data_IF_381509176782
#
_entry.id   IF_381509176782
#
_cell.length_a   1.000
_cell.length_b   1.000
_cell.length_c   1.000
_cell.angle_alpha   90.00
_cell.angle_beta   90.00
_cell.angle_gamma   90.00
#
_symmetry.space_group_name_H-M   'P 1'
#
loop_
_entity.id
_entity.type
_entity.pdbx_description
1 polymer ?
#
# COMPACT_ATOMS: atom_id res chain seq x y z
N UNK A 1 28.90 -4.25 -7.87
CA UNK A 1 28.66 -3.55 -6.47
C UNK A 1 27.23 -3.34 -6.69
N UNK A 2 26.27 -3.81 -5.77
CA UNK A 2 24.97 -3.60 -6.20
C UNK A 2 25.11 -1.92 -5.67
N UNK A 3 23.89 -1.66 -6.36
CA UNK A 3 23.63 0.23 -6.44
C UNK A 3 22.98 0.65 -5.25
N UNK A 4 23.06 0.74 -3.92
CA UNK A 4 22.30 0.65 -2.88
C UNK A 4 21.67 2.53 -3.26
N UNK A 5 20.67 2.19 -3.18
CA UNK A 5 19.59 3.43 -3.03
C UNK A 5 19.93 4.45 -1.91
N UNK A 6 20.25 5.75 -2.13
CA UNK A 6 20.14 6.80 -0.91
C UNK A 6 18.74 6.48 0.13
N UNK A 7 19.45 6.22 1.45
CA UNK A 7 17.91 6.40 2.06
C UNK A 7 17.62 7.50 2.53
N UNK A 8 16.23 7.64 3.01
CA UNK A 8 15.60 8.85 3.27
C UNK A 8 15.53 8.98 4.80
N UNK A 9 15.44 9.26 5.72
CA UNK A 9 14.64 9.42 7.04
C UNK A 9 13.88 9.91 7.17
N UNK A 10 12.94 8.94 7.12
CA UNK A 10 11.05 9.45 7.00
C UNK A 10 10.43 10.28 8.65
N UNK A 11 11.22 10.01 9.17
CA UNK A 11 10.73 10.84 11.20
C UNK A 11 11.18 12.18 10.52
N UNK A 12 12.53 12.40 9.82
CA UNK A 12 12.96 13.18 9.92
C UNK A 12 11.94 14.59 8.98
N UNK A 13 11.49 13.85 7.98
CA UNK A 13 10.50 14.31 7.09
C UNK A 13 9.07 14.84 7.60
N UNK A 14 9.08 14.07 8.79
CA UNK A 14 7.84 14.85 9.52
C UNK A 14 7.81 16.42 10.47
N UNK A 15 9.25 15.72 11.03
CA UNK A 15 10.02 16.55 12.07
C UNK A 15 10.09 17.98 10.97
N UNK A 16 11.10 17.77 9.75
CA UNK A 16 10.96 18.89 8.91
C UNK A 16 9.42 19.41 8.18
N UNK A 17 8.87 18.97 8.30
CA UNK A 17 7.29 19.25 8.05
C UNK A 17 6.77 20.22 8.78
N UNK A 18 7.08 19.62 10.07
CA UNK A 18 5.93 20.41 11.16
C UNK A 18 6.84 21.80 11.87
N UNK A 19 8.32 21.89 11.71
CA UNK A 19 9.13 23.14 11.72
C UNK A 19 8.87 23.76 10.65
N UNK A 20 8.15 23.64 9.57
CA UNK A 20 7.74 24.71 8.39
C UNK A 20 6.58 24.89 8.51
N UNK A 21 5.32 24.42 9.73
CA UNK A 21 4.69 24.35 9.87
C UNK A 21 3.77 24.00 8.74
N UNK A 22 4.04 23.04 8.61
CA UNK A 22 3.13 22.04 7.53
C UNK A 22 2.91 20.59 7.66
N UNK A 23 2.08 19.69 6.59
CA UNK A 23 2.31 18.75 6.86
C UNK A 23 2.78 18.09 5.67
N UNK A 24 3.08 16.51 5.57
CA UNK A 24 3.61 15.49 4.57
C UNK A 24 1.86 15.06 3.86
N UNK A 25 2.61 14.78 2.38
CA UNK A 25 1.44 14.78 1.50
C UNK A 25 1.85 13.40 1.18
N UNK A 26 0.99 12.48 1.08
CA UNK A 26 1.25 11.13 0.86
C UNK A 26 0.67 10.52 -0.14
N UNK A 27 1.00 10.00 -1.09
CA UNK A 27 0.10 8.87 -1.55
C UNK A 27 0.14 7.34 -1.31
N UNK A 28 -1.04 6.98 -0.77
CA UNK A 28 -1.73 6.10 -0.38
C UNK A 28 -0.87 4.09 -0.75
N UNK A 29 -0.69 3.33 0.21
CA UNK A 29 -0.87 2.22 -0.59
C UNK A 29 -2.14 1.38 -1.51
N UNK A 30 -1.89 1.48 -2.74
CA UNK A 30 -3.30 0.87 -3.52
C UNK A 30 -2.86 -0.03 -4.24
N UNK A 31 -3.81 -1.63 -4.34
CA UNK A 31 -3.73 -2.36 -4.63
C UNK A 31 -3.27 -2.51 -6.52
N UNK A 32 -2.86 -2.57 -7.28
CA UNK A 32 -2.53 -2.75 -8.45
C UNK A 32 -2.20 -1.47 -8.93
N UNK A 33 -2.16 -0.52 -8.39
CA UNK A 33 -2.52 1.17 -8.69
C UNK A 33 -0.74 1.91 -8.20
N UNK A 34 -0.58 1.51 -6.99
CA UNK A 34 0.54 2.11 -6.38
C UNK A 34 2.18 1.08 -7.09
N UNK A 35 2.24 1.35 -8.24
CA UNK A 35 3.33 0.48 -8.79
C UNK A 35 4.13 1.76 -9.06
N UNK A 36 5.44 1.26 -9.12
CA UNK A 36 6.79 2.51 -9.40
C UNK A 36 6.72 3.01 -10.29
N UNK A 37 5.83 3.36 -11.48
CA UNK A 37 5.48 4.27 -12.71
C UNK A 37 4.62 5.41 -12.17
N UNK A 38 3.48 4.90 -11.09
CA UNK A 38 2.30 5.81 -10.37
C UNK A 38 3.17 6.87 -9.54
N UNK A 39 3.83 5.54 -8.24
CA UNK A 39 4.80 6.70 -7.53
C UNK A 39 5.53 8.00 -7.69
N UNK A 40 6.37 7.31 -9.11
CA UNK A 40 7.32 8.50 -9.79
C UNK A 40 6.44 9.73 -10.39
N UNK A 41 5.12 9.15 -10.89
CA UNK A 41 4.32 10.30 -11.50
C UNK A 41 3.75 11.21 -10.30
N UNK A 42 3.46 10.67 -9.26
CA UNK A 42 2.66 11.62 -8.00
C UNK A 42 3.85 12.55 -7.50
N UNK A 43 4.82 11.81 -7.46
CA UNK A 43 6.32 13.07 -6.84
C UNK A 43 6.73 14.19 -7.75
N UNK A 44 6.34 14.40 -9.12
CA UNK A 44 6.26 15.25 -9.99
C UNK A 44 5.49 16.37 -9.70
N UNK A 45 4.86 15.66 -8.83
CA UNK A 45 3.59 16.89 -8.43
C UNK A 45 3.57 16.87 -7.11
N UNK A 46 4.67 16.72 -6.23
CA UNK A 46 4.48 17.18 -4.82
C UNK A 46 4.17 16.74 -3.80
N UNK A 47 4.10 15.23 -4.19
CA UNK A 47 4.29 13.95 -3.22
C UNK A 47 5.10 13.86 -2.48
N UNK A 48 5.22 14.09 -0.77
CA UNK A 48 6.42 13.95 -0.43
C UNK A 48 6.88 12.24 0.50
N UNK A 49 5.98 11.94 0.63
CA UNK A 49 5.84 9.94 0.46
C UNK A 49 5.12 9.02 -0.30
N UNK A 50 5.53 8.04 -0.53
CA UNK A 50 4.93 7.47 -1.46
C UNK A 50 4.71 5.69 -0.86
N UNK A 51 3.92 4.80 -1.00
CA UNK A 51 3.82 3.47 -0.63
C UNK A 51 3.85 2.56 -1.46
N UNK A 52 4.09 1.45 -1.79
CA UNK A 52 4.39 0.20 -2.68
C UNK A 52 2.54 0.30 -2.52
N UNK A 53 1.93 -0.72 -3.54
CA UNK A 53 1.20 -1.58 -3.03
C UNK A 53 1.08 -2.61 -1.98
N UNK A 54 -0.38 -3.08 -1.59
CA UNK A 54 -0.01 -3.58 -0.56
C UNK A 54 0.65 -5.53 -0.80
N UNK A 55 1.75 -5.85 -0.25
CA UNK A 55 2.56 -7.01 -0.98
C UNK A 55 1.87 -8.18 0.53
N UNK A 56 1.44 -9.74 -0.23
CA UNK A 56 1.39 -10.51 0.76
C UNK A 56 2.53 -10.93 1.67
N UNK A 57 3.78 -10.76 2.36
CA UNK A 57 4.57 -10.99 3.02
C UNK A 57 4.97 -12.41 2.83
N UNK A 58 4.05 -13.25 3.03
CA UNK A 58 4.19 -14.85 3.34
C UNK A 58 4.44 -15.49 1.56
N UNK A 59 4.07 -14.92 0.52
CA UNK A 59 4.09 -15.00 -0.84
C UNK A 59 5.14 -14.35 -1.49
N UNK A 60 5.63 -13.34 -0.90
CA UNK A 60 6.69 -12.53 -0.92
C UNK A 60 8.10 -13.59 -0.52
N UNK A 61 8.25 -13.94 0.63
CA UNK A 61 9.42 -14.55 1.32
C UNK A 61 9.57 -16.01 0.63
N UNK A 62 8.17 -16.39 0.12
CA UNK A 62 8.24 -18.44 -0.68
C UNK A 62 8.74 -17.75 -2.35
N UNK A 63 8.19 -16.84 -2.59
CA UNK A 63 8.02 -16.85 -4.31
C UNK A 63 9.13 -15.38 -5.12
N UNK A 64 10.57 -16.17 -5.73
CA UNK A 64 11.09 -15.23 -6.33
C UNK A 64 9.96 -14.39 -7.17
N UNK A 65 8.83 -14.99 -8.50
CA UNK A 65 8.02 -14.59 -8.83
C UNK A 65 7.17 -13.33 -8.27
N UNK A 66 6.50 -13.95 -7.13
CA UNK A 66 5.51 -12.94 -6.31
C UNK A 66 6.74 -11.85 -6.21
N UNK A 67 7.82 -11.89 -5.50
CA UNK A 67 8.89 -10.78 -5.42
C UNK A 67 9.01 -9.60 -6.59
N UNK A 68 9.12 -10.45 -7.36
CA UNK A 68 9.26 -9.64 -8.84
C UNK A 68 8.01 -8.86 -9.37
N UNK A 69 6.70 -9.40 -9.41
CA UNK A 69 6.08 -9.17 -9.48
C UNK A 69 5.19 -7.92 -8.99
N UNK A 70 5.50 -7.95 -7.95
CA UNK A 70 4.85 -6.95 -6.57
C UNK A 70 5.68 -6.01 -6.37
N UNK A 71 6.77 -6.24 -6.15
CA UNK A 71 8.11 -5.27 -6.47
C UNK A 71 8.79 -4.81 -6.70
N UNK A 72 8.48 -3.74 -7.52
CA UNK A 72 9.81 -2.63 -8.30
C UNK A 72 10.17 -1.25 -7.71
N UNK A 73 11.40 -1.07 -8.07
CA UNK A 73 12.18 0.70 -7.39
C UNK A 73 12.71 0.46 -8.27
N UNK A 74 13.79 1.95 -8.21
CA UNK A 74 14.42 2.67 -8.89
C UNK A 74 15.07 3.61 -8.14
N UNK A 75 16.27 4.57 -8.54
CA UNK A 75 16.89 5.51 -7.73
C UNK A 75 16.00 6.49 -7.59
N UNK A 76 15.02 6.92 -7.92
CA UNK A 76 14.51 8.09 -8.20
C UNK A 76 13.07 7.68 -7.28
N UNK A 77 12.91 6.84 -6.78
CA UNK A 77 11.34 5.86 -6.19
C UNK A 77 11.68 6.36 -4.63
N UNK A 78 12.47 7.34 -4.00
CA UNK A 78 12.76 7.76 -2.34
C UNK A 78 12.26 9.21 -2.08
N UNK A 79 11.74 9.22 -0.92
CA UNK A 79 10.77 8.23 0.12
C UNK A 79 9.80 7.38 -0.53
N UNK A 80 10.17 5.98 -0.45
CA UNK A 80 9.33 5.08 -0.34
C UNK A 80 9.13 4.15 1.04
N UNK A 81 7.96 3.78 1.51
CA UNK A 81 7.62 2.61 2.53
C UNK A 81 6.66 1.58 1.88
N UNK A 82 7.26 0.37 1.83
CA UNK A 82 6.96 -0.82 1.56
C UNK A 82 5.56 -1.34 2.23
N UNK A 83 4.51 -1.24 2.00
CA UNK A 83 3.48 -2.03 2.76
C UNK A 83 3.59 -3.63 2.84
N UNK A 84 3.12 -3.70 4.00
CA UNK A 84 2.87 -5.51 3.89
C UNK A 84 1.58 -6.08 4.31
N UNK A 85 0.77 -7.28 3.88
CA UNK A 85 -0.11 -7.60 4.66
C UNK A 85 0.80 -9.08 5.35
N UNK A 86 0.46 -9.26 6.68
CA UNK A 86 1.18 -9.83 6.96
C UNK A 86 0.06 -10.38 8.53
N UNK A 87 0.07 -12.07 8.81
CA UNK A 87 -0.47 -12.17 9.98
C UNK A 87 0.01 -13.16 11.28
N UNK A 88 1.49 -12.69 10.79
CA UNK A 88 2.57 -13.59 11.60
C UNK A 88 4.04 -12.47 12.02
N UNK A 89 4.78 -12.54 12.85
CA UNK A 89 5.96 -12.05 12.73
C UNK A 89 7.16 -12.42 12.11
N UNK A 90 7.32 -13.82 12.01
CA UNK A 90 8.07 -14.57 11.00
C UNK A 90 8.38 -13.82 9.37
N UNK A 91 6.82 -14.01 8.82
CA UNK A 91 6.72 -13.31 7.58
C UNK A 91 6.91 -11.83 7.33
N UNK A 92 6.52 -11.21 8.11
CA UNK A 92 6.44 -9.72 8.18
C UNK A 92 7.91 -9.44 8.46
N UNK A 93 8.55 -9.98 9.39
CA UNK A 93 10.22 -9.85 9.39
C UNK A 93 10.70 -10.02 8.31
N UNK A 94 10.99 -11.09 8.10
CA UNK A 94 11.21 -12.01 6.96
C UNK A 94 11.63 -10.74 5.65
N UNK A 95 9.66 -10.44 5.11
CA UNK A 95 9.78 -9.96 4.25
C UNK A 95 10.41 -8.43 4.23
N UNK A 96 10.05 -8.05 5.91
CA UNK A 96 11.02 -6.78 5.66
C UNK A 96 12.28 -6.58 5.41
N UNK A 97 13.06 -7.40 5.65
CA UNK A 97 14.50 -7.48 5.61
C UNK A 97 14.96 -7.72 4.14
N UNK A 98 14.19 -8.51 3.66
CA UNK A 98 14.06 -8.83 2.49
C UNK A 98 14.28 -7.23 1.74
N UNK A 99 13.38 -6.50 1.64
CA UNK A 99 13.02 -5.10 1.16
C UNK A 99 14.02 -3.98 1.41
N UNK A 100 14.50 -4.10 3.00
CA UNK A 100 15.42 -3.44 4.02
C UNK A 100 16.40 -2.51 2.78
N UNK A 101 17.21 -3.58 1.88
CA UNK A 101 17.72 -2.61 1.20
C UNK A 101 17.14 -1.01 0.30
N UNK A 102 16.26 -1.60 -0.16
CA UNK A 102 15.48 -0.86 -1.18
C UNK A 102 14.51 0.36 -1.04
N UNK A 103 13.85 0.18 -0.13
CA UNK A 103 13.22 1.04 0.49
C UNK A 103 13.39 1.74 2.11
N UNK A 104 12.68 2.85 2.12
CA UNK A 104 13.01 3.77 3.83
C UNK A 104 12.21 3.60 4.67
N UNK A 105 11.32 2.50 4.60
CA UNK A 105 10.24 2.24 5.53
C UNK A 105 9.47 0.93 5.32
N UNK A 106 8.77 0.99 6.29
CA UNK A 106 8.18 -0.61 6.08
C UNK A 106 6.61 -0.25 6.82
N UNK A 107 5.62 -0.97 6.55
CA UNK A 107 3.96 -0.81 7.12
C UNK A 107 3.20 -2.21 7.21
N UNK A 108 2.68 -1.90 8.00
CA UNK A 108 1.64 -3.43 8.12
C UNK A 108 0.61 -2.59 8.34
N UNK A 109 -0.53 -3.76 7.33
CA UNK A 109 -1.26 -3.54 6.97
C UNK A 109 -2.70 -3.85 7.77
N UNK A 110 -3.30 -2.99 8.36
CA UNK A 110 -4.00 -3.67 9.58
C UNK A 110 -5.55 -2.85 9.00
N UNK A 111 -5.73 -2.38 7.94
CA UNK A 111 -6.91 -1.45 8.03
C UNK A 111 -8.04 -2.21 6.60
N UNK A 112 -7.44 -3.46 5.63
CA UNK A 112 -8.01 -3.46 4.63
C UNK A 112 -9.01 -4.47 4.73
N UNK A 113 -10.37 -4.04 4.37
CA UNK A 113 -11.67 -4.79 5.15
C UNK A 113 -12.01 -5.73 3.99
N UNK A 114 -11.13 -6.08 2.82
CA UNK A 114 -11.61 -6.82 1.95
C UNK A 114 -11.98 -8.85 2.56
N UNK A 115 -12.76 -9.12 2.14
CA UNK A 115 -13.35 -10.37 2.75
C UNK A 115 -12.37 -11.51 2.54
N UNK A 116 -11.68 -11.54 1.64
CA UNK A 116 -10.47 -12.58 1.10
C UNK A 116 -9.12 -12.15 2.32
N UNK A 117 -9.12 -11.26 2.01
CA UNK A 117 -7.99 -10.58 3.43
C UNK A 117 -8.07 -11.08 4.46
N UNK A 118 -9.38 -10.55 5.29
CA UNK A 118 -10.31 -10.93 6.07
C UNK A 118 -10.37 -12.32 7.04
N UNK A 119 -10.77 -13.14 6.01
CA UNK A 119 -10.45 -14.44 5.74
C UNK A 119 -9.40 -15.49 6.37
N UNK A 120 -8.36 -14.91 5.75
CA UNK A 120 -6.60 -15.55 5.85
C UNK A 120 -6.37 -14.63 7.47
N UNK A 121 -6.79 -13.83 7.80
CA UNK A 121 -6.32 -12.93 9.09
C UNK A 121 -5.76 -11.84 9.01
N UNK A 122 -5.82 -11.45 7.50
CA UNK A 122 -5.44 -10.33 7.57
C UNK A 122 -5.60 -8.95 7.22
N UNK A 123 -5.37 -7.60 7.26
CA UNK A 123 -5.93 -6.45 6.88
C UNK A 123 -6.56 -6.02 8.24
N UNK A 124 -7.95 -6.20 8.05
CA UNK A 124 -8.57 -5.24 9.43
C UNK A 124 -9.13 -6.47 10.72
N UNK A 125 -8.73 -8.24 9.87
CA UNK A 125 -9.27 -8.67 10.86
C UNK A 125 -8.08 -8.63 12.05
N UNK A 126 -7.04 -7.91 11.83
CA UNK A 126 -5.94 -7.98 12.77
C UNK A 126 -6.26 -6.75 13.89
N UNK A 127 -7.10 -6.18 13.63
CA UNK A 127 -7.69 -5.44 14.41
C UNK A 127 -8.66 -5.71 15.79
N UNK A 128 -8.94 -7.31 15.47
CA UNK A 128 -9.50 -7.84 16.79
C UNK A 128 -8.26 -8.36 17.79
N UNK A 129 -7.28 -8.53 17.06
CA UNK A 129 -6.35 -8.91 17.95
C UNK A 129 -4.86 -8.32 17.95
N UNK A 130 -5.21 -6.90 18.43
CA UNK A 130 -3.95 -6.17 18.70
C UNK A 130 -2.68 -6.48 19.38
N UNK A 131 -2.56 -6.97 19.91
CA UNK A 131 -1.27 -8.04 20.68
C UNK A 131 -0.88 -8.70 19.86
N UNK A 132 -1.18 -9.31 18.54
CA UNK A 132 -0.55 -9.88 17.35
C UNK A 132 0.15 -8.95 16.19
N UNK A 133 -0.23 -7.53 16.21
CA UNK A 133 0.26 -6.08 15.65
C UNK A 133 1.61 -5.84 16.59
N UNK A 134 0.97 -5.98 17.57
CA UNK A 134 1.94 -4.81 18.58
C UNK A 134 3.35 -6.49 18.40
N UNK A 135 3.32 -7.40 18.61
CA UNK A 135 4.57 -8.79 18.47
C UNK A 135 5.07 -8.24 16.64
N UNK A 136 4.61 -8.07 15.72
CA UNK A 136 4.65 -8.25 14.63
C UNK A 136 5.51 -6.74 14.58
N UNK A 137 5.12 -5.84 14.55
CA UNK A 137 6.00 -4.21 14.99
C UNK A 137 7.08 -4.34 15.60
N UNK A 138 6.88 -5.15 16.97
CA UNK A 138 8.02 -5.00 18.32
C UNK A 138 9.64 -5.71 17.64
N UNK A 139 8.94 -7.38 17.00
CA UNK A 139 9.80 -7.95 16.20
C UNK A 139 10.73 -7.59 15.07
N UNK A 140 10.37 -6.37 14.16
CA UNK A 140 10.57 -5.77 13.40
C UNK A 140 11.07 -4.68 14.24
N UNK A 141 11.32 -4.09 14.91
CA UNK A 141 11.85 -3.18 15.55
C UNK A 141 13.09 -3.47 16.23
N UNK A 142 13.02 -4.73 17.05
CA UNK A 142 14.35 -5.27 17.54
C UNK A 142 15.71 -5.59 16.65
N UNK A 143 14.59 -6.36 15.60
CA UNK A 143 16.00 -6.28 14.36
C UNK A 143 16.30 -5.65 13.30
N UNK A 144 15.59 -4.49 13.50
CA UNK A 144 16.63 -3.23 12.49
C UNK A 144 16.96 -2.40 12.85
N UNK A 145 17.31 -1.57 12.24
CA UNK A 145 18.27 -0.37 13.10
C UNK A 145 17.25 0.70 13.11
N UNK A 146 17.22 1.53 14.46
CA UNK A 146 16.46 2.73 14.95
C UNK A 146 16.20 3.59 13.76
N UNK A 147 16.81 3.95 12.96
CA UNK A 147 16.73 5.18 11.72
C UNK A 147 15.86 4.34 10.91
N UNK A 148 15.64 3.27 10.96
CA UNK A 148 14.44 2.26 9.67
C UNK A 148 13.15 3.14 9.88
N UNK A 149 12.11 3.27 9.32
CA UNK A 149 10.80 3.40 9.77
C UNK A 149 9.35 2.43 9.63
N UNK A 150 9.52 1.95 10.64
CA UNK A 150 8.32 1.21 10.60
C UNK A 150 7.26 1.82 11.30
N UNK A 151 6.02 1.49 10.58
CA UNK A 151 4.86 2.09 10.41
C UNK A 151 3.88 1.05 10.71
N UNK A 152 2.01 1.67 10.67
CA UNK A 152 1.39 0.35 10.32
C UNK A 152 0.21 1.53 10.16
N UNK A 153 -0.91 0.85 9.45
CA UNK A 153 -1.82 1.19 8.65
C UNK A 153 -3.26 0.74 9.01
N UNK A 154 -3.87 1.34 9.71
CA UNK A 154 -5.25 0.88 10.82
C UNK A 154 -6.75 2.05 10.54
N UNK A 155 -7.73 1.44 10.89
CA UNK A 155 -9.13 2.20 10.47
C UNK A 155 -9.34 2.10 12.20
N UNK A 156 -10.78 2.63 12.63
CA UNK A 156 -11.20 3.14 13.92
C UNK A 156 -11.56 1.47 13.72
N UNK A 157 -11.79 1.24 15.56
CA UNK A 157 -12.46 -0.18 16.19
C UNK A 157 -14.03 0.61 16.07
N UNK A 158 -15.02 -0.29 15.68
CA UNK A 158 -16.18 -0.58 15.96
C UNK A 158 -16.94 -0.46 17.25
N UNK A 159 -16.01 -0.90 18.23
CA UNK A 159 -16.44 -0.57 19.63
C UNK A 159 -16.73 0.59 19.96
N UNK A 160 -15.78 1.31 20.27
CA UNK A 160 -15.80 2.78 20.89
C UNK A 160 -14.75 4.13 20.48
N UNK A 161 -14.07 4.94 20.17
CA UNK A 161 -13.11 5.81 20.09
C UNK A 161 -12.07 5.40 20.75
N UNK A 162 -12.54 5.67 22.41
CA UNK A 162 -11.44 5.00 23.64
C UNK A 162 -10.71 3.82 22.73
N UNK A 163 -11.69 2.44 22.50
CA UNK A 163 -10.79 1.25 22.37
C UNK A 163 -9.97 1.55 21.15
N UNK A 164 -10.13 2.70 20.20
CA UNK A 164 -8.96 3.12 19.20
C UNK A 164 -8.29 3.53 19.68
N UNK A 165 -8.18 4.76 20.63
CA UNK A 165 -7.01 5.35 21.04
C UNK A 165 -6.31 4.48 22.17
N UNK A 166 -6.64 3.48 22.54
CA UNK A 166 -5.96 2.29 23.37
C UNK A 166 -4.96 2.28 22.59
N UNK A 167 -5.39 0.90 21.63
CA UNK A 167 -4.66 0.61 20.44
C UNK A 167 -3.64 1.15 20.20
N UNK A 168 -4.12 2.23 19.53
CA UNK A 168 -3.24 3.68 19.08
C UNK A 168 -1.99 3.11 19.74
N UNK A 169 -2.15 3.46 21.27
CA UNK A 169 -0.96 3.80 22.26
C UNK A 169 0.17 2.27 22.17
N UNK A 170 -0.68 1.42 22.66
CA UNK A 170 -0.55 -0.14 22.41
C UNK A 170 0.45 -0.26 21.78
N UNK A 171 0.02 0.24 20.52
CA UNK A 171 1.17 0.64 18.64
C UNK A 171 2.24 1.34 19.26
N UNK A 172 2.12 2.80 19.59
CA UNK A 172 3.17 3.64 19.97
C UNK A 172 4.02 3.27 20.80
N UNK A 173 3.93 1.88 22.05
CA UNK A 173 4.48 1.64 22.82
C UNK A 173 5.47 0.36 22.02
N UNK A 174 5.10 0.10 20.81
CA UNK A 174 6.31 -0.96 19.92
C UNK A 174 7.29 0.13 19.36
N UNK A 175 7.02 1.31 19.68
CA UNK A 175 8.46 2.30 18.82
C UNK A 175 8.62 2.44 17.46
N UNK A 176 6.94 2.27 16.66
CA UNK A 176 7.02 2.48 15.55
C UNK A 176 7.38 4.20 15.23
N UNK A 177 7.33 4.59 14.00
CA UNK A 177 7.98 5.86 13.60
C UNK A 177 6.67 6.56 13.40
N UNK A 178 5.33 6.34 13.24
CA UNK A 178 4.09 6.96 12.54
C UNK A 178 3.03 5.82 12.90
N UNK A 179 2.02 6.38 12.81
CA UNK A 179 0.57 5.85 11.90
C UNK A 179 -0.10 5.98 11.51
N UNK A 180 -0.64 5.68 10.36
CA UNK A 180 -1.70 6.07 9.38
C UNK A 180 -3.11 5.50 10.22
N UNK A 181 -4.19 6.30 10.38
CA UNK A 181 -5.72 6.23 10.70
C UNK A 181 -6.51 6.43 9.44
N UNK A 182 -7.21 5.65 9.03
CA UNK A 182 -8.72 6.12 7.87
C UNK A 182 -9.49 6.29 8.96
N UNK A 183 -10.18 7.36 8.95
CA UNK A 183 -11.17 7.99 9.75
C UNK A 183 -12.51 7.28 9.51
N UNK A 184 -12.43 5.95 9.00
CA UNK A 184 -13.85 5.06 9.05
C UNK A 184 -13.82 3.35 9.47
N UNK A 185 -14.59 3.03 10.62
CA UNK A 185 -14.56 1.95 10.90
C UNK A 185 -14.44 0.71 9.13
N UNK A 186 -13.68 -0.44 9.24
CA UNK A 186 -13.78 -1.17 8.64
C UNK A 186 -15.60 -1.93 7.94
N UNK A 187 -16.48 -1.40 8.71
CA UNK A 187 -17.76 -1.72 8.24
C UNK A 187 -18.41 -0.66 7.25
N UNK A 188 -17.75 1.11 7.48
CA UNK A 188 -18.38 1.81 6.78
C UNK A 188 -17.50 1.89 5.73
N UNK A 189 -19.11 2.27 4.77
CA UNK A 189 -18.66 2.68 2.91
C UNK A 189 -18.09 3.52 3.48
N UNK A 190 -17.83 3.91 1.50
CA UNK A 190 -16.97 5.69 0.95
C UNK A 190 -18.11 6.80 1.34
N UNK A 191 -19.70 6.61 1.51
CA UNK A 191 -20.64 7.33 1.73
C UNK A 191 -20.61 8.11 2.87
N UNK A 192 -19.98 6.90 3.48
CA UNK A 192 -20.42 7.68 5.50
C UNK A 192 -19.11 8.94 5.48
N UNK A 193 -18.96 10.12 5.72
CA UNK A 193 -18.17 11.02 5.86
C UNK A 193 -16.64 10.16 6.92
N UNK A 194 -15.28 11.21 6.89
CA UNK A 194 -14.45 9.78 7.65
C UNK A 194 -14.51 11.22 8.87
N UNK A 195 -14.69 10.57 10.49
CA UNK A 195 -14.39 10.80 11.58
C UNK A 195 -13.37 12.15 11.58
N UNK A 196 -13.73 13.44 12.11
CA UNK A 196 -12.16 14.19 11.79
C UNK A 196 -12.38 14.50 13.39
N UNK A 197 -13.01 14.23 14.42
CA UNK A 197 -13.19 14.63 15.72
C UNK A 197 -12.24 13.49 16.07
N UNK A 198 -12.47 12.16 15.41
CA UNK A 198 -12.20 11.10 16.18
C UNK A 198 -10.72 11.21 16.00
N UNK A 199 -10.10 11.48 14.80
CA UNK A 199 -8.71 12.10 14.12
C UNK A 199 -8.07 12.67 15.41
N UNK A 200 -8.23 13.79 15.31
CA UNK A 200 -8.16 14.81 15.72
C UNK A 200 -7.99 14.23 17.45
N UNK A 201 -8.70 13.70 18.16
CA UNK A 201 -8.64 12.94 19.75
C UNK A 201 -7.60 11.75 19.47
N UNK A 202 -7.65 10.77 18.82
CA UNK A 202 -6.01 10.34 18.49
C UNK A 202 -5.20 10.89 18.41
N UNK A 203 -5.33 11.66 17.36
CA UNK A 203 -3.74 12.96 17.44
C UNK A 203 -3.08 13.50 18.71
N UNK A 204 -4.26 13.95 19.49
CA UNK A 204 -3.71 14.55 20.78
C UNK A 204 -3.64 13.52 21.71
N UNK A 205 -3.83 12.36 21.60
CA UNK A 205 -3.44 11.68 22.78
C UNK A 205 -1.93 10.89 22.03
N UNK A 206 -1.51 10.64 21.19
CA UNK A 206 -0.17 10.04 20.91
C UNK A 206 0.96 11.43 20.68
N UNK A 207 2.23 10.66 20.65
CA UNK A 207 3.61 11.43 21.13
C UNK A 207 4.29 10.81 19.76
N UNK A 208 3.72 10.45 18.84
CA UNK A 208 4.28 9.93 17.28
C UNK A 208 3.50 10.60 16.19
N UNK A 209 3.97 10.77 15.06
CA UNK A 209 3.31 11.69 14.27
C UNK A 209 2.02 10.65 13.61
N UNK A 210 0.57 11.31 13.41
CA UNK A 210 -0.42 10.99 12.85
C UNK A 210 -0.98 11.34 11.44
N UNK A 211 -0.46 10.18 10.73
CA UNK A 211 -1.13 10.20 9.50
C UNK A 211 -3.23 10.58 8.78
N UNK A 212 -3.46 11.67 8.56
CA UNK A 212 -4.82 10.97 8.33
C UNK A 212 -4.98 10.72 7.05
N UNK A 213 -6.18 9.85 6.86
CA UNK A 213 -6.23 9.19 5.71
C UNK A 213 -7.96 9.21 5.34
N UNK A 214 -8.55 9.81 4.36
CA UNK A 214 -10.30 9.21 3.73
C UNK A 214 -10.37 10.55 3.59
N UNK A 215 -11.53 10.86 2.04
CA UNK A 215 -11.96 12.11 1.56
C UNK A 215 -11.32 12.89 1.41
N UNK A 216 -9.93 12.63 1.06
CA UNK A 216 -8.87 14.14 0.37
C UNK A 216 -9.36 13.80 -1.35
N UNK A 217 -9.93 14.47 -1.36
CA UNK A 217 -9.87 14.66 -3.66
C UNK A 217 -9.12 15.68 -4.12
N UNK A 218 -8.83 16.46 -3.14
CA UNK A 218 -7.91 18.06 -3.68
C UNK A 218 -6.94 18.65 -2.56
N UNK A 219 -6.11 19.75 -2.65
CA UNK A 219 -5.01 19.84 -2.18
C UNK A 219 -5.71 20.90 -0.72
N UNK A 220 -6.85 21.36 -0.85
CA UNK A 220 -7.81 21.99 -0.22
C UNK A 220 -8.65 20.98 1.22
N UNK A 221 -8.57 19.94 0.41
CA UNK A 221 -9.36 18.87 1.21
C UNK A 221 -7.94 18.29 2.17
N UNK A 222 -7.28 18.00 2.24
CA UNK A 222 -5.68 18.18 2.70
C UNK A 222 -5.44 19.16 3.79
N UNK A 223 -5.61 20.40 3.74
CA UNK A 223 -5.56 21.43 4.21
C UNK A 223 -6.21 21.44 5.25
N UNK A 224 -7.88 21.44 5.25
CA UNK A 224 -8.70 21.45 5.62
C UNK A 224 -8.60 20.21 6.85
N UNK A 225 -8.13 19.29 6.52
CA UNK A 225 -7.95 17.71 7.33
C UNK A 225 -6.75 18.14 7.98
N UNK A 226 -5.81 18.85 8.09
CA UNK A 226 -4.36 19.07 8.80
C UNK A 226 -5.16 19.75 9.53
N UNK A 227 -5.31 21.21 8.98
CA UNK A 227 -6.34 22.55 10.31
C UNK A 227 -7.34 21.54 11.28
N UNK A 228 -7.93 20.57 10.53
CA UNK A 228 -9.29 20.62 11.44
C UNK A 228 -8.53 19.51 12.43
N UNK A 229 -7.70 18.71 12.03
CA UNK A 229 -7.25 17.23 12.92
C UNK A 229 -5.51 17.94 13.50
N UNK A 230 -4.85 18.74 13.31
CA UNK A 230 -3.43 18.83 13.62
C UNK A 230 -2.98 17.99 13.50
N UNK A 231 -3.16 16.88 12.49
CA UNK A 231 -1.89 15.60 11.86
C UNK A 231 -1.01 15.96 11.31
N UNK A 232 -0.17 14.85 11.28
CA UNK A 232 1.38 15.78 10.79
C UNK A 232 1.50 15.35 9.32
N UNK A 233 0.79 14.12 9.08
CA UNK A 233 0.64 14.36 7.46
C UNK A 233 -0.75 13.74 7.07
N UNK A 234 -1.20 13.23 5.56
CA UNK A 234 -2.33 13.46 4.90
C UNK A 234 -2.40 12.70 4.01
N UNK A 235 -2.86 11.57 3.80
CA UNK A 235 -2.71 10.56 3.04
C UNK A 235 -3.87 10.22 2.11
N UNK A 236 -3.95 10.46 0.70
CA UNK A 236 -4.72 10.84 -0.33
C UNK A 236 -4.59 9.16 -1.19
N UNK A 237 -6.03 8.50 -1.41
CA UNK A 237 -5.74 7.00 -2.20
C UNK A 237 -6.61 7.76 -3.68
N UNK A 238 -8.02 7.18 -3.40
CA UNK A 238 -9.02 8.11 -4.82
C UNK A 238 -9.13 9.31 -5.47
N UNK A 239 -8.65 10.38 -4.54
CA UNK A 239 -8.38 11.99 -5.04
C UNK A 239 -6.91 11.64 -5.52
N UNK A 240 -5.82 11.16 -5.03
CA UNK A 240 -4.44 11.04 -6.25
C UNK A 240 -4.56 10.26 -7.50
N UNK A 241 -5.11 9.06 -6.86
CA UNK A 241 -5.31 8.30 -8.46
C UNK A 241 -6.67 8.79 -9.41
N UNK A 242 -7.30 9.65 -9.02
CA UNK A 242 -8.21 10.78 -10.11
C UNK A 242 -7.65 11.70 -10.28
N UNK A 243 -6.68 12.55 -9.42
CA UNK A 243 -5.85 13.58 -9.60
C UNK A 243 -4.08 13.10 -9.61
N UNK A 244 -3.07 12.96 -9.80
CA UNK A 244 -2.10 12.57 -9.68
C UNK A 244 -1.47 14.05 -9.06
N UNK A 245 -2.25 15.10 -9.75
CA UNK A 245 -1.21 16.65 -9.55
C UNK A 245 -2.12 16.95 -8.67
N UNK A 246 -2.80 16.59 -7.70
CA UNK A 246 -4.01 16.99 -6.13
C UNK A 246 -3.43 17.83 -5.43
N UNK A 247 -1.89 17.27 -5.01
CA UNK A 247 -0.61 18.01 -4.51
C UNK A 247 -0.03 19.16 -4.83
N UNK A 248 -0.37 19.46 -6.17
CA UNK A 248 0.35 20.26 -6.73
C UNK A 248 -0.67 21.60 -7.04
N UNK A 249 -2.28 21.32 -6.01
CA UNK A 249 -2.92 22.72 -6.31
C UNK A 249 -3.93 22.26 -7.94
N UNK A 250 -3.65 21.24 -8.09
CA UNK A 250 -4.44 21.46 -9.76
C UNK A 250 -6.15 20.67 -9.33
N UNK A 251 -7.24 21.22 -9.50
CA UNK A 251 -8.23 20.89 -9.24
C UNK A 251 -9.02 19.57 -10.15
N UNK A 252 -8.00 19.21 -11.23
CA UNK A 252 -8.30 17.71 -12.24
C UNK A 252 -6.82 17.78 -12.64
N UNK A 253 -6.61 16.44 -12.88
CA UNK A 253 -5.43 16.38 -13.98
C UNK A 253 -5.45 17.04 -15.36
N UNK A 254 -3.80 17.78 -15.13
CA UNK A 254 -3.47 18.64 -16.22
C UNK A 254 -3.14 17.83 -17.10
N UNK A 255 -3.26 18.33 -18.85
CA UNK A 255 -2.60 17.48 -19.71
C UNK A 255 -1.69 17.08 -19.97
N UNK A 256 -0.88 17.91 -19.27
CA UNK A 256 0.92 17.66 -19.01
C UNK A 256 0.95 16.36 -18.20
N UNK A 257 0.48 16.30 -17.10
CA UNK A 257 0.45 15.09 -16.20
C UNK A 257 -0.40 13.83 -17.03
N UNK A 258 -0.98 13.94 -17.94
CA UNK A 258 -1.52 12.45 -18.72
C UNK A 258 -0.03 12.10 -19.82
N UNK A 259 0.35 13.79 -20.57
CA UNK A 259 1.64 13.46 -21.40
C UNK A 259 2.76 12.54 -20.29
N UNK A 260 2.75 12.72 -19.23
CA UNK A 260 4.07 12.26 -18.47
C UNK A 260 3.69 10.69 -18.24
N UNK A 261 2.15 10.59 -18.34
CA UNK A 261 2.02 9.01 -17.98
C UNK A 261 2.02 7.91 -19.25
N UNK A 262 1.53 9.09 -20.45
CA UNK A 262 2.08 7.92 -21.68
C UNK A 262 3.47 8.24 -21.85
N UNK A 263 4.34 9.10 -21.50
CA UNK A 263 5.52 9.15 -21.54
C UNK A 263 6.27 7.96 -20.92
N UNK A 264 5.92 7.95 -19.43
CA UNK A 264 6.43 7.14 -18.84
C UNK A 264 6.08 4.94 -19.55
N UNK A 265 4.81 5.29 -19.74
CA UNK A 265 4.41 3.99 -20.08
C UNK A 265 4.55 3.14 -21.33
N UNK A 266 5.25 4.42 -22.48
CA UNK A 266 5.84 3.64 -23.76
C UNK A 266 7.48 3.30 -23.64
N UNK A 267 7.94 3.79 -22.11
CA UNK A 267 9.44 3.13 -22.31
C UNK A 267 9.45 1.99 -21.95
N UNK A 268 10.58 1.48 -22.47
CA UNK A 268 11.20 -0.15 -22.68
C UNK A 268 11.18 -1.03 -21.47
N UNK A 269 11.86 -0.34 -20.43
CA UNK A 269 12.20 -0.67 -19.06
C UNK A 269 10.55 -0.43 -18.23
N UNK A 270 9.52 -0.38 -18.24
CA UNK A 270 8.10 -0.24 -17.29
C UNK A 270 7.46 -1.68 -17.96
N UNK A 271 7.39 -2.11 -17.32
CA UNK A 271 6.41 -3.36 -16.49
C UNK A 271 4.94 -3.26 -16.77
N UNK A 272 4.49 -1.78 -16.73
CA UNK A 272 3.06 -1.74 -17.02
C UNK A 272 2.42 -2.31 -17.96
N UNK A 273 1.00 -3.45 -17.34
CA UNK A 273 0.70 -3.77 -18.20
C UNK A 273 -0.43 -3.01 -19.28
N UNK A 274 -1.23 -3.22 -19.97
CA UNK A 274 -2.34 -2.65 -20.55
C UNK A 274 -3.17 -2.17 -19.87
N UNK A 275 -4.02 -3.25 -19.29
CA UNK A 275 -4.54 -2.88 -17.71
C UNK A 275 -4.26 -1.58 -17.13
N UNK A 276 -3.61 -1.62 -16.32
CA UNK A 276 -2.50 -1.16 -15.19
C UNK A 276 -2.58 0.55 -16.01
N UNK A 277 -2.15 0.49 -17.21
CA UNK A 277 -2.06 1.77 -18.28
C UNK A 277 -3.34 2.25 -18.48
N UNK A 278 -4.12 1.81 -18.59
CA UNK A 278 -5.82 2.32 -19.12
C UNK A 278 -6.76 2.24 -17.99
N UNK A 279 -6.71 1.64 -17.05
CA UNK A 279 -7.60 1.87 -15.90
C UNK A 279 -6.75 3.27 -15.21
N UNK A 280 -5.45 3.60 -15.53
CA UNK A 280 -4.81 5.04 -14.70
C UNK A 280 -4.99 6.28 -15.52
N UNK A 281 -5.36 5.72 -16.65
CA UNK A 281 -5.78 6.49 -17.29
C UNK A 281 -7.59 7.03 -17.57
N UNK A 282 -8.30 5.94 -17.63
CA UNK A 282 -9.81 5.63 -16.73
C UNK A 282 -10.05 7.44 -15.77
N UNK A 283 -9.49 6.88 -15.00
CA UNK A 283 -9.33 7.59 -13.60
C UNK A 283 -8.86 9.20 -14.01
N UNK A 284 -7.64 8.89 -13.96
CA UNK A 284 -7.48 10.67 -14.47
C UNK A 284 -7.98 11.69 -15.55
N UNK A 285 -8.60 10.76 -16.67
CA UNK A 285 -8.90 11.75 -18.31
C UNK A 285 -10.83 11.60 -17.29
N UNK A 286 -10.59 11.47 -16.40
CA UNK A 286 -12.76 11.39 -15.90
C UNK A 286 -13.23 12.20 -16.38
N UNK A 287 -12.75 13.63 -15.65
CA UNK A 287 -13.10 14.64 -15.88
C UNK A 287 -12.92 15.44 -17.38
N UNK A 288 -12.17 14.92 -17.81
CA UNK A 288 -11.27 15.48 -19.27
C UNK A 288 -12.50 15.03 -20.69
N UNK A 289 -12.84 14.20 -20.43
CA UNK A 289 -13.60 13.10 -21.30
C UNK A 289 -15.10 13.45 -21.46
N UNK A 290 -15.68 13.29 -22.45
CA UNK A 290 -17.23 13.75 -22.63
C UNK A 290 -17.52 12.09 -22.05
N UNK A 291 -19.07 12.19 -22.03
CA UNK A 291 -19.45 11.14 -22.06
C UNK A 291 -19.50 9.79 -23.30
N UNK A 292 -19.84 10.54 -24.56
CA UNK A 292 -19.41 9.27 -25.46
C UNK A 292 -17.93 9.08 -26.06
N UNK A 293 -16.70 9.88 -25.21
CA UNK A 293 -15.81 9.46 -25.24
C UNK A 293 -15.19 8.63 -24.14
N UNK A 294 -15.36 8.80 -23.09
CA UNK A 294 -15.28 7.71 -22.31
C UNK A 294 -16.05 6.11 -22.38
N UNK A 295 -17.10 6.27 -23.12
CA UNK A 295 -17.85 4.65 -23.83
C UNK A 295 -16.36 4.37 -24.76
N UNK A 296 -15.83 5.67 -25.63
CA UNK A 296 -15.12 4.68 -26.57
C UNK A 296 -13.60 4.23 -26.07
N UNK A 297 -13.35 4.92 -25.26
CA UNK A 297 -12.03 4.75 -24.21
C UNK A 297 -12.19 3.74 -23.61
N UNK A 298 -13.38 3.16 -22.79
CA UNK A 298 -13.42 2.28 -21.87
C UNK A 298 -13.37 0.66 -23.32
N UNK A 299 -14.08 0.93 -23.88
CA UNK A 299 -13.81 -0.27 -25.02
C UNK A 299 -12.89 -0.47 -25.79
N UNK A 300 -11.64 0.43 -25.77
CA UNK A 300 -10.36 -0.05 -26.23
C UNK A 300 -10.05 -1.17 -26.11
N UNK A 301 -9.76 -1.73 -27.30
CA UNK A 301 -8.95 -3.34 -27.48
C UNK A 301 -7.52 -3.30 -26.64
N UNK A 302 -7.32 -4.32 -25.87
CA UNK A 302 -6.60 -4.16 -25.47
C UNK A 302 -4.77 -4.52 -25.90
N UNK A 303 -4.79 -3.52 -26.65
CA UNK A 303 -3.66 -3.01 -26.96
C UNK A 303 -2.92 -0.93 -26.66
N UNK A 304 -1.66 -0.69 -25.99
CA UNK A 304 -1.23 0.33 -25.72
C UNK A 304 -1.61 0.99 -27.19
N UNK A 305 -1.37 0.90 -27.82
CA UNK A 305 -1.15 1.61 -29.23
C UNK A 305 -2.36 2.22 -29.52
N UNK A 306 -3.76 1.66 -29.43
CA UNK A 306 -4.84 2.11 -30.12
C UNK A 306 -5.06 3.25 -28.40
N UNK A 307 -4.29 3.48 -27.10
CA UNK A 307 -4.71 4.03 -25.62
C UNK A 307 -3.48 5.59 -26.37
N UNK A 308 -2.81 5.45 -27.31
CA UNK A 308 -1.92 6.48 -27.73
C UNK A 308 -2.61 6.79 -28.31
N UNK A 309 -3.48 6.41 -29.68
CA UNK A 309 -3.81 6.73 -30.98
C UNK A 309 -5.08 7.59 -30.34
N UNK A 310 -5.67 6.89 -29.46
CA UNK A 310 -6.76 7.81 -28.76
C UNK A 310 -6.76 9.63 -28.07
N UNK A 311 -5.55 9.43 -27.29
CA UNK A 311 -5.04 10.56 -26.80
C UNK A 311 -4.19 11.39 -28.12
N UNK A 312 -3.94 10.79 -28.58
CA UNK A 312 -3.74 11.48 -30.17
C UNK A 312 -4.53 12.61 -30.74
N UNK A 313 -5.45 11.99 -31.37
CA UNK A 313 -6.55 11.98 -32.06
C UNK A 313 -7.29 13.48 -31.01
N UNK A 314 -7.69 13.23 -29.51
CA UNK A 314 -8.75 13.95 -29.28
C UNK A 314 -7.65 15.30 -28.38
N UNK A 315 -6.35 14.90 -27.97
CA UNK A 315 -5.66 16.02 -27.69
C UNK A 315 -4.93 16.42 -28.03
N UNK A 316 -4.12 16.02 -28.68
CA UNK A 316 -2.99 15.98 -29.69
C UNK A 316 -1.59 15.87 -28.03
N UNK A 317 -1.62 14.64 -27.49
CA UNK A 317 -0.85 14.15 -27.09
C UNK A 317 -0.18 12.58 -27.24
N UNK A 318 0.90 12.59 -27.38
CA UNK A 318 1.29 11.39 -27.62
C UNK A 318 2.69 10.82 -27.14
N UNK A 319 2.97 9.61 -27.21
CA UNK A 319 4.32 9.60 -26.29
C UNK A 319 5.78 10.21 -26.59
N UNK A 320 6.65 11.00 -26.20
CA UNK A 320 7.22 11.40 -25.91
C UNK A 320 8.57 11.03 -25.70
N UNK A 321 9.92 10.66 -26.14
CA UNK A 321 11.56 10.10 -25.14
C UNK A 321 11.27 11.01 -23.76
N UNK A 322 11.52 10.16 -22.88
CA UNK A 322 11.91 11.06 -21.68
C UNK A 322 12.59 10.58 -21.02
N UNK A 323 13.17 10.80 -20.14
CA UNK A 323 14.37 10.16 -19.09
C UNK A 323 13.72 9.40 -18.10
N UNK A 324 13.56 8.04 -18.19
CA UNK A 324 13.19 7.53 -17.16
C UNK A 324 13.82 6.77 -16.19
N UNK A 325 13.98 7.01 -15.29
CA UNK A 325 15.55 5.93 -14.56
C UNK A 325 15.22 4.59 -14.89
N UNK A 326 15.79 3.65 -14.76
CA UNK A 326 15.97 2.05 -14.70
C UNK A 326 15.80 1.38 -13.80
N UNK A 327 14.78 0.46 -13.69
CA UNK A 327 14.48 -0.54 -12.94
C UNK A 327 15.72 -0.83 -12.10
N UNK A 328 16.28 -1.00 -10.62
CA UNK A 328 16.91 -1.27 -9.78
C UNK A 328 16.70 -3.61 -10.05
N UNK A 329 17.54 -3.70 -10.40
CA UNK A 329 17.81 -5.45 -9.77
C UNK A 329 18.19 -5.31 -8.02
N UNK A 330 17.04 -5.97 -7.57
CA UNK A 330 16.39 -6.26 -6.36
C UNK A 330 17.20 -7.88 -6.26
N UNK A 331 18.73 -7.72 -5.49
CA UNK A 331 18.78 -9.48 -5.08
C UNK A 331 17.75 -9.54 -3.51
N UNK A 332 17.14 -10.39 -3.62
CA UNK A 332 16.54 -11.01 -2.60
C UNK A 332 16.88 -11.99 -1.75
N UNK A 333 17.63 -11.81 -0.51
CA UNK A 333 18.30 -13.09 0.26
C UNK A 333 16.78 -13.83 0.66
N UNK A 334 16.45 -14.78 0.57
CA UNK A 334 15.92 -15.34 1.42
C UNK A 334 16.33 -16.67 2.11
N UNK A 335 17.82 -16.68 2.28
CA UNK A 335 18.22 -17.87 3.74
C UNK A 335 17.70 -17.56 4.53
N UNK A 336 17.40 -16.59 5.25
CA UNK A 336 17.53 -16.32 6.88
C UNK A 336 15.53 -16.49 7.03
N UNK A 337 15.04 -16.42 6.06
CA UNK A 337 13.60 -16.95 6.13
C UNK A 337 13.42 -18.35 5.73
N UNK A 338 14.58 -19.67 5.31
CA UNK A 338 14.02 -20.79 5.03
C UNK A 338 14.75 -20.88 6.36
N UNK A 339 15.86 -20.48 7.36
CA UNK A 339 16.26 -20.93 8.35
C UNK A 339 15.48 -20.72 9.19
N UNK A 340 14.14 -19.23 9.81
CA UNK A 340 13.46 -19.42 10.82
C UNK A 340 12.12 -20.37 10.28
N UNK A 341 12.04 -20.52 9.31
CA UNK A 341 10.75 -21.38 9.26
C UNK A 341 11.33 -23.12 9.67
N UNK A 342 12.44 -23.39 9.24
CA UNK A 342 13.06 -24.56 10.10
C UNK A 342 13.11 -24.55 11.23
N UNK A 343 13.12 -23.66 11.96
CA UNK A 343 13.31 -23.77 13.31
C UNK A 343 11.42 -24.03 14.16
N UNK A 344 11.06 -23.11 13.16
CA UNK A 344 9.70 -22.91 14.18
C UNK A 344 8.79 -24.25 13.64
N UNK A 345 9.15 -24.73 12.38
CA UNK A 345 8.68 -26.49 12.25
C UNK A 345 9.01 -27.52 13.24
N UNK A 346 10.24 -27.46 13.87
CA UNK A 346 11.30 -28.04 14.66
C UNK A 346 10.64 -27.90 16.22
N UNK A 347 10.38 -26.60 16.23
CA UNK A 347 9.70 -26.40 17.51
C UNK A 347 8.16 -26.88 17.80
N UNK A 348 7.44 -26.82 17.01
CA UNK A 348 6.05 -27.33 16.87
C UNK A 348 5.75 -29.16 17.22
N UNK A 349 7.55 -29.62 16.10
CA UNK A 349 6.93 -30.93 16.64
C UNK A 349 7.48 -31.04 17.71
N UNK A 350 8.04 -30.59 18.42
CA UNK A 350 8.92 -31.13 20.08
C UNK A 350 7.64 -30.77 20.93
N UNK A 351 7.26 -29.71 20.99
CA UNK A 351 5.37 -29.22 21.78
C UNK A 351 4.61 -30.24 21.77
N UNK A 352 4.24 -30.75 20.18
CA UNK A 352 3.69 -31.89 19.96
C UNK A 352 3.65 -33.59 20.27
N UNK A 353 4.60 -33.55 20.32
CA UNK A 353 5.43 -34.82 21.39
C UNK A 353 5.37 -34.85 22.72
N UNK A 354 5.58 -33.77 23.65
CA UNK A 354 5.33 -33.67 24.82
C UNK A 354 3.84 -33.82 25.22
N UNK A 355 2.84 -33.85 23.65
CA UNK A 355 1.28 -33.63 24.62
C UNK A 355 0.29 -35.24 23.89
N UNK A 356 1.60 -36.05 23.52
CA UNK A 356 0.81 -36.99 23.12
C UNK A 356 1.05 -38.14 23.80
N UNK A 357 1.75 -38.25 24.99
CA UNK A 357 1.51 -38.77 26.15
C UNK A 357 0.58 -39.38 27.27
N UNK A 358 -0.57 -38.06 27.14
CA UNK A 358 -2.02 -38.26 27.54
C UNK A 358 -2.88 -37.92 27.25
N UNK A 359 -4.00 -38.36 26.15
CA UNK A 359 -5.17 -38.57 25.90
C UNK A 359 -5.23 -39.32 24.72
N UNK A 360 -5.77 -40.70 24.68
CA UNK A 360 -6.71 -41.11 24.16
C UNK A 360 -8.19 -40.84 24.02
N UNK A 361 -8.45 -40.28 23.27
CA UNK A 361 -9.90 -40.22 22.72
C UNK A 361 -10.22 -39.47 21.56
N UNK A 362 -10.33 -39.61 20.42
CA UNK A 362 -11.13 -39.56 19.21
C UNK A 362 -11.50 -37.90 19.42
N UNK A 363 -10.97 -37.30 17.65
CA UNK A 363 -11.64 -36.61 17.00
C UNK A 363 -10.82 -36.41 15.65
N UNK A 364 -10.72 -37.10 14.17
CA UNK A 364 -9.84 -37.14 12.79
C UNK A 364 -10.83 -35.36 12.41
N UNK A 365 -9.49 -34.60 12.16
CA UNK A 365 -9.69 -33.56 11.59
C UNK A 365 -8.63 -33.63 10.08
N UNK A 366 -9.18 -34.37 9.02
CA UNK A 366 -8.49 -34.19 8.29
C UNK A 366 -7.93 -32.77 7.36
N UNK A 367 -7.12 -32.40 7.79
CA UNK A 367 -6.97 -31.37 6.65
C UNK A 367 -6.13 -31.65 5.52
N UNK A 368 -7.02 -31.04 3.88
CA UNK A 368 -6.57 -31.40 2.65
C UNK A 368 -5.35 -30.99 2.58
N UNK A 369 -3.89 -31.45 2.16
CA UNK A 369 -3.13 -30.29 1.83
C UNK A 369 -3.03 -30.87 0.29
N UNK A 370 -3.55 -29.74 -0.83
CA UNK A 370 -3.97 -30.41 -2.27
C UNK A 370 -2.14 -29.86 -3.27
N UNK A 371 -1.88 -30.75 -3.50
CA UNK A 371 -0.68 -31.29 -4.39
C UNK A 371 -1.12 -30.45 -4.95
N UNK A 372 -0.59 -29.61 -5.41
CA UNK A 372 -0.88 -28.57 -7.58
C UNK A 372 0.05 -29.01 -8.23
N UNK A 373 -0.17 -30.07 -8.98
CA UNK A 373 0.76 -30.69 -10.19
C UNK A 373 0.56 -29.38 -11.55
N UNK A 374 1.69 -29.03 -12.15
CA UNK A 374 1.79 -28.41 -13.36
C UNK A 374 0.66 -28.86 -14.25
N UNK A 375 0.13 -27.07 -14.45
CA UNK A 375 -0.90 -27.23 -15.80
C UNK A 375 -2.05 -26.58 -15.91
N UNK A 376 -2.42 -25.35 -15.78
CA UNK A 376 -3.40 -25.57 -16.25
C UNK A 376 -3.78 -23.63 -16.25
N UNK A 377 -4.42 -23.34 -17.74
CA UNK A 377 -4.64 -22.03 -17.87
C UNK A 377 -5.14 -20.90 -16.96
N UNK A 378 -4.54 -19.88 -17.38
CA UNK A 378 -4.51 -18.67 -16.56
C UNK A 378 -6.69 -18.60 -17.45
N UNK A 379 -7.61 -19.40 -16.77
CA UNK A 379 -8.54 -18.13 -16.85
C UNK A 379 -8.37 -16.59 -15.99
N UNK A 380 -9.31 -15.59 -17.38
CA UNK A 380 -9.53 -14.98 -16.89
C UNK A 380 -10.06 -14.06 -16.28
N UNK A 381 -10.23 -13.99 -14.94
CA UNK A 381 -10.46 -13.48 -13.79
C UNK A 381 -11.45 -12.30 -14.22
N UNK A 382 -12.86 -12.43 -14.17
CA UNK A 382 -13.64 -10.98 -15.19
C UNK A 382 -13.29 -10.27 -13.98
N UNK A 383 -12.64 -8.95 -14.64
CA UNK A 383 -12.57 -7.90 -13.91
C UNK A 383 -13.98 -7.32 -13.01
N UNK A 384 -14.89 -7.61 -13.65
CA UNK A 384 -16.05 -6.62 -12.87
C UNK A 384 -16.22 -6.83 -11.85
N UNK A 385 -15.89 -8.10 -11.12
CA UNK A 385 -16.21 -8.27 -9.75
C UNK A 385 -15.20 -7.77 -8.56
N UNK A 386 -14.44 -7.47 -8.64
CA UNK A 386 -13.58 -6.56 -7.89
C UNK A 386 -13.74 -5.51 -7.99
N UNK A 387 -15.04 -4.84 -7.39
CA UNK A 387 -15.06 -3.62 -6.96
C UNK A 387 -14.32 -3.17 -5.49
N UNK A 388 -13.28 -2.00 -5.73
CA UNK A 388 -12.47 -2.09 -4.67
C UNK A 388 -13.11 -0.56 -4.16
N UNK A 389 -13.82 0.02 -5.59
CA UNK A 389 -15.13 1.25 -5.07
C UNK A 389 -15.78 1.34 -5.56
N UNK A 390 -16.49 0.57 -4.90
CA UNK A 390 -18.23 0.52 -5.22
C UNK A 390 -19.06 1.52 -5.43
N UNK A 391 -19.48 1.01 -7.12
CA UNK A 391 -20.09 1.87 -8.31
C UNK A 391 -21.41 1.62 -6.86
N UNK A 392 -22.15 2.21 -6.41
CA UNK A 392 -23.43 2.40 -6.13
C UNK A 392 -24.19 3.32 -7.20
N UNK A 393 -24.99 2.44 -8.20
CA UNK A 393 -25.23 3.58 -9.22
C UNK A 393 -26.48 5.03 -8.98
N UNK A 394 -26.42 5.60 -9.80
CA UNK A 394 -26.78 6.98 -10.18
C UNK A 394 -27.87 6.37 -11.42
#
# INVERSE_FOLDING_TARGET
MEETKPKCNVEQLFQEAKSKGTYLKICAPMVRYSKLEFRNLVRSYGTDLTFTSMIMADSFCQSEKARLNEFTTNKDDTPVVAQFAANNSVDFLSATEMVFPYVDGVDLNCGCPQRWAMQDGYGSALLKTPELIADMLSTVRRNLPGSFSVSVKVRLLQKSLSATIDMCRQLEACGISFITVHGRTPVQKTNIPVDKEALKEIKSSLGIPLVANGDIFSLRDADVMHCSTNCDGVMSARGILANPALYAGFERTPLDCIQQWLNITAQADTDITYQAMHHHLTFMAESLLTKEQRIVFNNLTKDKGRVYDFFREHFQLEPQPCSYPPKLVCAFDDEAYRKRTRLRRNTRNICDDEYTSENQDGAFFQSKVGVLDDEDSVEDVDFAECNLFGTDEI
#
